data_IF_042163512260
#
_entry.id   IF_042163512260
#
_cell.length_a   1.000
_cell.length_b   1.000
_cell.length_c   1.000
_cell.angle_alpha   90.00
_cell.angle_beta   90.00
_cell.angle_gamma   90.00
#
_symmetry.space_group_name_H-M   'P 1'
#
loop_
_entity.id
_entity.type
_entity.pdbx_description
1 polymer ?
#
# COMPACT_ATOMS: atom_id res chain seq x y z
N UNK A 1 -26.07 6.24 3.14
CA UNK A 1 -25.56 6.33 2.26
C UNK A 1 -24.10 6.12 2.41
N UNK A 2 -23.10 5.36 2.71
CA UNK A 2 -21.50 5.31 2.82
C UNK A 2 -20.99 6.26 2.16
N UNK A 3 -20.34 7.59 2.76
CA UNK A 3 -20.08 8.91 2.54
C UNK A 3 -18.67 8.46 1.85
N UNK A 4 -18.42 8.35 0.54
CA UNK A 4 -17.28 8.11 -0.02
C UNK A 4 -15.83 8.79 0.61
N UNK A 5 -15.29 8.28 2.12
CA UNK A 5 -14.05 8.78 2.07
C UNK A 5 -12.91 8.56 1.41
N UNK A 6 -11.63 8.67 1.51
CA UNK A 6 -10.21 8.02 0.84
C UNK A 6 -10.63 6.63 0.59
N UNK A 7 -10.84 6.31 1.05
CA UNK A 7 -10.94 4.29 1.50
C UNK A 7 -11.88 4.09 0.05
N UNK A 8 -12.99 4.72 -0.27
CA UNK A 8 -13.94 4.59 -1.46
C UNK A 8 -13.10 5.11 -2.63
N UNK A 9 -11.98 6.57 -2.64
CA UNK A 9 -11.37 6.99 -4.07
C UNK A 9 -10.03 6.29 -4.41
N UNK A 10 -9.59 5.00 -3.43
CA UNK A 10 -8.18 4.36 -3.66
C UNK A 10 -8.41 4.16 -5.06
N UNK A 11 -7.31 3.61 -5.37
CA UNK A 11 -7.30 3.13 -7.18
C UNK A 11 -6.12 2.06 -7.27
N UNK A 12 -6.00 1.14 -7.98
CA UNK A 12 -4.92 -0.05 -8.78
C UNK A 12 -3.29 1.10 -8.54
N UNK A 13 -2.93 0.50 -7.56
CA UNK A 13 -1.93 0.97 -7.12
C UNK A 13 -1.11 1.58 -5.99
N UNK A 14 -2.57 1.99 -4.97
CA UNK A 14 -2.48 2.49 -3.37
C UNK A 14 -2.53 1.08 -2.51
N UNK A 15 -1.87 1.29 -1.67
CA UNK A 15 -1.61 1.01 -0.29
C UNK A 15 -1.99 1.49 1.22
N UNK A 16 -2.80 1.62 1.67
CA UNK A 16 -2.81 2.12 2.68
C UNK A 16 -3.19 1.73 3.92
N UNK A 17 -2.78 2.59 5.57
CA UNK A 17 -2.79 2.10 5.94
C UNK A 17 -4.33 1.99 7.12
N UNK A 18 -5.00 1.64 8.03
CA UNK A 18 -6.75 1.97 8.55
C UNK A 18 -6.07 1.45 9.93
N UNK A 19 -5.89 2.56 10.52
CA UNK A 19 -6.33 2.45 12.24
C UNK A 19 -7.60 2.71 12.63
N UNK A 20 -8.09 1.45 13.21
CA UNK A 20 -10.07 1.55 13.57
C UNK A 20 -9.69 1.63 15.51
N UNK A 21 -10.33 1.97 15.74
CA UNK A 21 -10.53 2.26 17.29
C UNK A 21 -11.53 1.23 17.84
N UNK A 22 -12.44 0.66 17.03
CA UNK A 22 -14.08 0.21 17.53
C UNK A 22 -14.15 -0.52 16.25
N UNK A 23 -15.00 -1.83 16.48
CA UNK A 23 -16.03 -2.78 15.79
C UNK A 23 -16.58 -2.09 14.44
N UNK A 24 -17.34 -0.94 15.21
CA UNK A 24 -17.69 0.29 14.24
C UNK A 24 -16.95 0.56 13.08
N UNK A 25 -15.97 1.40 14.16
CA UNK A 25 -14.73 2.16 12.81
C UNK A 25 -14.86 1.15 11.96
N UNK A 26 -14.52 -0.25 12.21
CA UNK A 26 -13.68 -1.23 11.47
C UNK A 26 -14.60 -1.74 10.61
N UNK A 27 -16.22 -1.96 10.44
CA UNK A 27 -17.16 -2.09 10.05
C UNK A 27 -17.34 -0.59 9.00
N UNK A 28 -17.44 0.40 9.14
CA UNK A 28 -17.80 1.80 8.44
C UNK A 28 -16.36 1.45 7.15
N UNK A 29 -15.40 1.23 7.96
CA UNK A 29 -13.74 1.38 6.66
C UNK A 29 -14.02 0.23 5.85
N UNK A 30 -15.00 -0.89 5.90
CA UNK A 30 -14.57 -2.57 5.27
C UNK A 30 -15.54 -2.31 4.62
N UNK A 31 -16.81 -1.66 4.77
CA UNK A 31 -18.20 -1.05 4.08
C UNK A 31 -17.78 -0.33 2.97
N UNK A 32 -17.25 0.52 3.66
CA UNK A 32 -16.91 2.12 2.62
C UNK A 32 -15.87 1.12 1.02
N UNK A 33 -14.92 0.32 1.84
CA UNK A 33 -13.67 -0.28 0.73
C UNK A 33 -14.31 -1.15 0.13
N UNK A 34 -15.14 -2.06 0.30
CA UNK A 34 -15.40 -3.42 -0.02
C UNK A 34 -17.30 -2.66 -1.07
N UNK A 35 -17.75 -1.76 -0.69
CA UNK A 35 -18.93 -1.26 -1.86
C UNK A 35 -18.04 -0.64 -2.99
N UNK A 36 -17.30 0.17 -2.63
CA UNK A 36 -15.79 0.88 -3.83
C UNK A 36 -16.03 -0.32 -4.57
N UNK A 37 -15.55 -1.14 -3.96
CA UNK A 37 -14.65 -2.51 -5.13
C UNK A 37 -15.84 -3.20 -6.07
N UNK A 38 -16.79 -3.38 -5.64
CA UNK A 38 -18.13 -3.65 -6.26
C UNK A 38 -18.73 -3.24 -7.10
N UNK A 39 -18.56 -1.65 -6.99
CA UNK A 39 -19.03 -0.66 -7.42
C UNK A 39 -18.52 -0.56 -9.13
N UNK A 40 -16.98 -0.82 -9.01
CA UNK A 40 -15.98 -0.63 -9.66
C UNK A 40 -15.67 -2.09 -10.54
N UNK A 41 -16.39 -3.23 -10.06
CA UNK A 41 -16.37 -4.58 -10.69
C UNK A 41 -14.74 -4.91 -10.33
N UNK A 42 -14.24 -4.93 -9.31
CA UNK A 42 -12.89 -5.57 -8.89
C UNK A 42 -13.24 -6.50 -7.96
N UNK A 43 -12.12 -7.45 -7.84
CA UNK A 43 -12.26 -8.73 -7.10
C UNK A 43 -11.93 -8.80 -6.06
N UNK A 44 -12.61 -8.63 -4.49
CA UNK A 44 -12.56 -7.99 -3.52
C UNK A 44 -11.63 -9.36 -2.53
N UNK A 45 -10.81 -9.67 -2.05
CA UNK A 45 -10.08 -10.60 -1.31
C UNK A 45 -10.27 -9.91 0.38
N UNK A 46 -10.57 -10.74 1.23
CA UNK A 46 -10.45 -10.71 2.76
C UNK A 46 -9.92 -11.34 3.23
N UNK A 47 -8.71 -10.87 4.23
CA UNK A 47 -7.99 -11.70 5.04
C UNK A 47 -8.02 -11.27 6.34
N UNK A 48 -9.09 -11.89 7.19
CA UNK A 48 -9.10 -11.64 8.84
C UNK A 48 -10.60 -12.13 9.12
N UNK A 49 -10.56 -12.77 10.69
CA UNK A 49 -11.91 -13.47 11.31
C UNK A 49 -13.03 -12.76 11.08
N UNK A 50 -14.17 -13.83 11.75
CA UNK A 50 -15.50 -12.84 12.00
C UNK A 50 -16.00 -12.59 10.64
N UNK A 51 -16.48 -13.63 9.72
CA UNK A 51 -16.41 -13.71 8.32
C UNK A 51 -18.44 -13.18 8.39
N UNK A 52 -18.62 -13.91 9.40
CA UNK A 52 -20.62 -13.36 9.57
C UNK A 52 -20.62 -12.73 10.33
N UNK A 53 -20.10 -12.00 10.84
CA UNK A 53 -20.13 -10.73 11.79
C UNK A 53 -20.04 -9.73 10.88
N UNK A 54 -19.10 -9.66 9.55
CA UNK A 54 -18.52 -9.01 8.64
C UNK A 54 -20.19 -9.37 7.56
N UNK A 55 -20.40 -10.00 7.10
CA UNK A 55 -21.56 -10.46 6.08
C UNK A 55 -22.74 -9.50 6.71
N UNK A 56 -23.04 -10.13 7.89
CA UNK A 56 -24.16 -9.19 8.70
C UNK A 56 -23.96 -7.77 8.48
N UNK A 57 -22.88 -7.12 8.76
CA UNK A 57 -22.75 -5.88 8.99
C UNK A 57 -22.65 -5.16 7.68
N UNK A 58 -21.86 -5.83 6.82
CA UNK A 58 -22.15 -5.58 5.17
C UNK A 58 -23.60 -5.44 4.73
N UNK A 59 -24.64 -6.01 5.34
CA UNK A 59 -25.54 -5.97 4.75
C UNK A 59 -26.46 -4.80 5.17
N UNK A 60 -26.37 -4.70 6.69
CA UNK A 60 -26.62 -3.73 7.60
C UNK A 60 -26.41 -2.08 6.94
N UNK A 61 -25.24 -2.66 6.42
CA UNK A 61 -24.78 -1.05 5.48
C UNK A 61 -25.05 -0.90 4.21
N UNK A 62 -26.31 -1.77 3.47
CA UNK A 62 -26.78 -1.80 2.34
C UNK A 62 -25.88 -2.48 1.06
N UNK A 63 -25.31 -3.33 1.74
CA UNK A 63 -23.92 -4.01 0.70
C UNK A 63 -24.44 -5.22 0.15
N UNK A 64 -24.30 -5.92 -0.86
CA UNK A 64 -25.01 -7.03 -1.19
C UNK A 64 -23.56 -8.06 -1.31
N UNK A 65 -23.25 -7.97 -0.21
CA UNK A 65 -22.11 -9.31 0.73
C UNK A 65 -22.44 -10.75 0.14
N UNK A 66 -23.76 -11.24 0.11
CA UNK A 66 -24.01 -12.73 0.01
C UNK A 66 -24.22 -13.01 -1.71
N UNK A 67 -24.10 -12.17 -2.50
CA UNK A 67 -24.63 -11.77 -3.85
C UNK A 67 -22.99 -11.78 -4.21
N UNK A 68 -22.30 -10.58 -3.38
CA UNK A 68 -20.66 -10.95 -4.26
C UNK A 68 -20.05 -12.11 -3.94
N UNK A 69 -20.18 -12.70 -2.94
CA UNK A 69 -19.43 -13.93 -2.53
C UNK A 69 -20.45 -15.22 -3.49
N UNK A 70 -21.49 -15.15 -4.25
CA UNK A 70 -22.56 -15.97 -4.89
C UNK A 70 -21.36 -15.83 -6.09
N UNK A 71 -21.28 -14.81 -6.80
CA UNK A 71 -20.07 -14.38 -7.73
C UNK A 71 -19.26 -14.19 -7.47
N UNK A 72 -18.36 -14.57 -6.99
CA UNK A 72 -16.84 -14.83 -6.87
C UNK A 72 -16.50 -13.72 -6.41
N UNK A 73 -17.17 -12.62 -6.66
CA UNK A 73 -16.43 -10.87 -6.46
C UNK A 73 -15.52 -10.94 -5.19
N UNK A 74 -16.43 -11.20 -3.88
CA UNK A 74 -15.65 -11.22 -2.71
C UNK A 74 -15.85 -12.78 -2.31
N UNK A 75 -14.43 -12.63 -1.42
CA UNK A 75 -13.90 -14.13 -0.83
C UNK A 75 -13.11 -13.61 0.67
N UNK A 76 -13.37 -14.28 1.45
CA UNK A 76 -13.28 -14.04 2.82
C UNK A 76 -12.29 -15.47 2.98
N UNK A 77 -11.45 -14.96 3.84
CA UNK A 77 -10.30 -16.40 4.28
C UNK A 77 -9.66 -15.87 5.33
N UNK A 78 -9.63 -16.75 6.52
CA UNK A 78 -8.76 -16.14 7.54
C UNK A 78 -7.39 -16.07 7.17
N UNK A 79 -6.33 -15.18 8.83
CA UNK A 79 -5.38 -15.34 8.48
C UNK A 79 -4.51 -16.45 8.05
N UNK A 80 -5.34 -17.52 9.11
CA UNK A 80 -4.50 -19.22 8.77
C UNK A 80 -4.59 -19.59 7.49
N UNK A 81 -5.61 -19.20 6.57
CA UNK A 81 -5.69 -19.59 4.92
C UNK A 81 -4.88 -19.27 4.17
N UNK A 82 -4.29 -18.09 4.63
CA UNK A 82 -3.39 -16.61 3.95
C UNK A 82 -2.18 -16.55 4.65
N UNK A 83 -2.01 -15.40 5.38
CA UNK A 83 -0.75 -14.55 5.72
C UNK A 83 0.41 -16.22 6.31
N UNK A 84 -0.56 -16.89 6.83
CA UNK A 84 -0.17 -17.89 7.73
C UNK A 84 -0.22 -19.54 7.59
N UNK A 85 -0.77 -19.63 6.26
CA UNK A 85 -0.50 -21.05 6.37
C UNK A 85 0.10 -21.60 5.65
N UNK A 86 1.21 -21.43 6.00
CA UNK A 86 2.74 -22.49 6.17
C UNK A 86 3.38 -22.71 7.90
N UNK A 87 1.93 -21.97 8.89
CA UNK A 87 2.35 -21.91 9.78
C UNK A 87 3.20 -20.65 10.30
N UNK A 88 3.99 -20.04 9.59
CA UNK A 88 4.28 -19.13 10.06
C UNK A 88 3.98 -17.64 8.87
N UNK A 89 4.64 -16.15 9.50
CA UNK A 89 4.41 -15.25 8.34
C UNK A 89 5.72 -15.09 7.44
N UNK A 90 5.36 -15.48 6.20
CA UNK A 90 6.42 -15.15 5.40
C UNK A 90 6.33 -14.06 4.30
N UNK A 91 6.55 -12.50 4.45
CA UNK A 91 7.02 -11.74 3.93
C UNK A 91 6.63 -11.84 2.15
N UNK A 92 8.13 -12.46 1.78
CA UNK A 92 8.41 -12.72 0.49
C UNK A 92 7.50 -13.53 -0.23
N UNK A 93 7.17 -14.59 0.08
CA UNK A 93 5.59 -15.40 -0.34
C UNK A 93 4.86 -14.61 -0.33
N UNK A 94 4.59 -14.05 0.38
CA UNK A 94 3.33 -12.80 0.63
C UNK A 94 2.72 -12.03 -0.48
N UNK A 95 4.06 -11.65 -0.88
CA UNK A 95 4.42 -10.64 -1.64
C UNK A 95 3.98 -11.27 -3.36
N UNK A 96 4.19 -12.35 -3.41
CA UNK A 96 4.55 -12.78 -4.46
C UNK A 96 2.82 -13.32 -4.73
N UNK A 97 2.36 -14.01 -3.58
CA UNK A 97 1.01 -14.29 -3.35
C UNK A 97 -0.24 -12.60 -4.40
N UNK A 98 0.40 -11.58 -4.15
CA UNK A 98 -0.46 -11.15 -4.22
C UNK A 98 -0.13 -10.36 -5.83
N UNK A 99 0.71 -10.91 -6.44
CA UNK A 99 1.03 -10.78 -8.21
C UNK A 99 0.21 -11.76 -8.36
N UNK A 100 0.02 -13.23 -7.98
CA UNK A 100 -0.30 -14.16 -8.78
C UNK A 100 -2.47 -14.12 -8.58
N UNK A 101 -2.89 -13.29 -7.39
CA UNK A 101 -4.09 -13.27 -7.37
C UNK A 101 -4.65 -11.90 -7.94
N UNK A 102 -3.61 -10.97 -8.18
CA UNK A 102 -3.56 -9.94 -9.41
C UNK A 102 -3.94 -10.05 -10.80
N UNK A 103 -3.14 -10.77 -11.10
CA UNK A 103 -3.41 -11.91 -12.46
C UNK A 103 -4.55 -12.52 -12.66
N UNK A 104 -4.94 -13.63 -11.56
CA UNK A 104 -5.72 -14.27 -11.48
C UNK A 104 -7.25 -13.09 -11.93
N UNK A 105 -7.52 -12.49 -10.85
CA UNK A 105 -8.66 -11.33 -10.64
C UNK A 105 -8.68 -10.88 -12.31
N UNK A 106 -7.97 -10.46 -12.94
CA UNK A 106 -7.78 -10.18 -14.20
C UNK A 106 -8.08 -11.25 -15.32
N UNK A 107 -7.60 -12.43 -15.27
CA UNK A 107 -7.73 -13.59 -15.69
C UNK A 107 -9.42 -14.07 -15.52
N UNK A 108 -10.23 -13.62 -14.52
CA UNK A 108 -11.46 -13.98 -14.15
C UNK A 108 -12.35 -12.85 -14.90
N UNK A 109 -11.92 -12.02 -15.18
CA UNK A 109 -12.04 -10.55 -15.89
C UNK A 109 -12.89 -9.88 -15.53
N UNK A 110 -12.35 -9.29 -14.11
CA UNK A 110 -12.50 -8.11 -13.17
C UNK A 110 -11.49 -7.28 -13.50
N UNK A 111 -11.72 -5.75 -13.13
CA UNK A 111 -11.02 -4.54 -13.10
C UNK A 111 -9.59 -4.69 -12.49
N UNK A 112 -9.63 -5.21 -11.50
CA UNK A 112 -8.37 -5.40 -10.65
C UNK A 112 -8.36 -6.19 -9.50
N UNK A 113 -7.87 -6.52 -8.60
CA UNK A 113 -7.50 -7.04 -7.42
C UNK A 113 -7.73 -5.83 -6.44
N UNK A 114 -8.61 -6.02 -4.98
CA UNK A 114 -8.92 -5.05 -4.36
C UNK A 114 -8.69 -6.05 -2.71
N UNK A 115 -7.55 -5.78 -1.69
CA UNK A 115 -7.12 -6.43 -1.15
C UNK A 115 -7.32 -5.92 0.45
N UNK A 116 -7.80 -6.70 0.94
CA UNK A 116 -8.46 -6.46 2.38
C UNK A 116 -7.67 -7.28 3.53
N UNK A 117 -6.13 -6.71 4.18
CA UNK A 117 -5.33 -7.33 5.35
C UNK A 117 -5.87 -7.06 6.65
N UNK A 118 -6.72 -7.85 7.01
CA UNK A 118 -6.63 -7.66 9.22
C UNK A 118 -5.83 -7.79 9.86
N UNK A 119 -4.84 -7.28 10.21
CA UNK A 119 -3.12 -7.35 10.64
C UNK A 119 -3.22 -7.73 12.18
N UNK A 120 -4.93 -8.52 12.70
CA UNK A 120 -4.84 -8.79 14.47
C UNK A 120 -3.82 -10.08 14.60
N UNK A 121 -4.18 -10.93 13.86
CA UNK A 121 -2.78 -11.58 13.87
C UNK A 121 -1.50 -11.60 14.25
N UNK A 122 -0.89 -10.48 13.75
CA UNK A 122 0.59 -9.99 14.33
C UNK A 122 0.85 -9.76 15.51
N UNK A 123 -0.24 -9.81 16.42
CA UNK A 123 -0.34 -9.06 18.12
C UNK A 123 -0.07 -10.15 18.41
N UNK A 124 -0.06 -12.05 17.73
CA UNK A 124 0.12 -12.94 18.09
C UNK A 124 1.41 -13.83 18.26
N UNK A 125 2.10 -14.48 19.05
CA UNK A 125 3.49 -14.95 19.26
C UNK A 125 3.38 -16.05 17.95
N UNK A 126 3.36 -15.02 16.58
CA UNK A 126 3.33 -16.01 15.34
C UNK A 126 5.05 -15.75 14.66
N UNK A 127 5.59 -16.75 14.20
CA UNK A 127 6.82 -17.11 13.83
C UNK A 127 6.82 -15.75 12.41
N UNK A 128 7.64 -14.80 12.60
CA UNK A 128 7.70 -13.83 11.74
C UNK A 128 7.11 -12.85 11.72
N UNK A 129 6.13 -12.52 12.79
CA UNK A 129 5.10 -11.63 12.65
C UNK A 129 6.13 -10.00 12.74
N UNK A 130 7.60 -10.35 13.39
CA UNK A 130 8.26 -9.36 14.07
C UNK A 130 9.08 -8.78 12.55
N UNK A 131 8.53 -9.04 11.28
CA UNK A 131 8.76 -8.64 10.00
C UNK A 131 7.84 -8.06 9.44
N UNK A 132 6.51 -7.49 10.29
CA UNK A 132 5.49 -6.78 9.32
C UNK A 132 5.58 -5.57 8.90
N UNK A 133 6.51 -4.76 9.80
CA UNK A 133 6.89 -3.52 9.21
C UNK A 133 7.95 -3.65 7.87
N UNK A 134 8.44 -4.38 8.01
CA UNK A 134 9.39 -4.67 6.52
C UNK A 134 8.57 -4.97 5.49
N UNK A 135 7.50 -6.37 5.81
CA UNK A 135 6.65 -6.70 4.78
C UNK A 135 5.72 -5.15 4.24
N UNK A 136 4.93 -4.49 4.78
CA UNK A 136 4.23 -3.21 4.81
C UNK A 136 5.14 -2.42 4.27
N UNK A 137 6.53 -2.06 4.51
CA UNK A 137 7.12 -0.80 3.60
C UNK A 137 7.51 -1.74 2.08
N UNK A 138 8.00 -3.35 1.89
CA UNK A 138 8.36 -3.64 0.51
C UNK A 138 6.76 -4.57 -0.13
N UNK A 139 5.94 -4.35 0.48
CA UNK A 139 4.54 -4.77 -0.56
C UNK A 139 4.13 -3.48 -1.76
N UNK A 140 4.51 -2.53 -1.10
CA UNK A 140 4.04 -1.10 -2.34
C UNK A 140 4.94 -1.45 -3.63
N UNK A 141 6.05 -2.20 -3.41
CA UNK A 141 6.67 -2.22 -4.47
C UNK A 141 5.62 -2.93 -6.08
N UNK A 142 5.37 -4.13 -5.22
CA UNK A 142 3.92 -4.87 -5.91
C UNK A 142 2.92 -4.20 -6.51
N UNK A 143 2.28 -3.58 -5.35
CA UNK A 143 1.12 -2.52 -5.58
C UNK A 143 1.30 -1.33 -7.11
N UNK A 144 2.71 -0.62 -6.63
CA UNK A 144 3.12 0.33 -7.62
C UNK A 144 3.16 -0.59 -9.22
N UNK A 145 2.52 -1.74 -9.33
CA UNK A 145 2.71 -2.14 -11.03
C UNK A 145 0.99 -1.94 -11.15
N UNK A 146 0.40 -1.49 -10.60
CA UNK A 146 -1.01 -1.10 -10.63
C UNK A 146 -1.92 -2.41 -11.34
N UNK A 147 -1.63 -3.69 -10.71
CA UNK A 147 -2.37 -4.66 -10.72
C UNK A 147 -3.55 -4.94 -9.84
N UNK A 148 -3.31 -4.06 -8.26
CA UNK A 148 -3.60 -4.70 -7.09
C UNK A 148 -3.50 -3.27 -6.02
N UNK A 149 -4.73 -3.35 -5.48
CA UNK A 149 -4.79 -2.09 -4.50
C UNK A 149 -4.82 -3.25 -2.91
N UNK A 150 -4.54 -2.35 -1.96
CA UNK A 150 -4.70 -3.09 -0.71
C UNK A 150 -4.86 -2.28 0.52
N UNK A 151 -5.93 -2.32 1.45
CA UNK A 151 -5.77 -2.08 3.14
C UNK A 151 -5.16 -2.51 3.98
N UNK A 152 -4.22 -2.18 4.93
CA UNK A 152 -3.52 -3.12 5.70
C UNK A 152 -4.59 -2.90 7.80
N UNK A 153 -5.37 -3.33 7.73
CA UNK A 153 -6.19 -2.81 8.94
C UNK A 153 -5.67 -2.92 10.37
N UNK A 154 -5.51 -2.33 11.01
CA UNK A 154 -4.56 -2.83 12.38
C UNK A 154 -5.73 -1.79 12.98
N UNK A 155 -5.96 -2.51 14.45
CA UNK A 155 -6.56 -2.59 15.69
C UNK A 155 -6.22 -1.72 16.87
N UNK A 156 -6.35 -0.36 17.57
CA UNK A 156 -6.06 0.51 18.28
C UNK A 156 -5.72 -0.50 19.48
N UNK A 157 -6.54 -0.86 19.57
CA UNK A 157 -6.87 -1.81 20.79
C UNK A 157 -5.92 -2.97 21.67
N UNK A 158 -5.36 -3.58 19.83
CA UNK A 158 -4.41 -4.64 19.90
C UNK A 158 -3.09 -4.09 20.13
N UNK A 159 -2.82 -2.74 19.06
CA UNK A 159 -1.14 -2.57 18.85
C UNK A 159 -0.92 -1.37 19.58
N UNK A 160 0.64 -1.64 19.95
CA UNK A 160 0.75 -0.61 21.10
C UNK A 160 1.21 0.67 19.84
N UNK A 161 1.36 2.06 20.48
CA UNK A 161 1.06 3.29 19.54
C UNK A 161 2.40 3.29 18.83
N UNK A 162 3.41 2.65 19.08
CA UNK A 162 5.02 2.45 18.74
C UNK A 162 4.93 1.97 17.05
N UNK A 163 4.15 0.73 17.70
CA UNK A 163 3.57 -0.66 16.54
C UNK A 163 2.34 0.40 15.14
N UNK A 164 2.07 1.02 15.54
CA UNK A 164 0.95 1.40 15.11
C UNK A 164 2.03 2.56 13.92
N UNK A 165 2.89 3.62 14.36
CA UNK A 165 3.47 4.43 13.98
C UNK A 165 4.30 3.67 13.32
N UNK A 166 5.13 2.32 13.31
CA UNK A 166 6.03 1.98 12.24
C UNK A 166 5.32 1.85 11.18
N UNK A 167 4.04 0.86 11.71
CA UNK A 167 3.53 0.01 10.02
C UNK A 167 2.73 1.52 9.94
N UNK A 168 2.26 2.58 9.92
CA UNK A 168 1.56 3.98 9.08
C UNK A 168 2.78 4.77 8.51
N UNK A 169 4.01 4.34 9.18
CA UNK A 169 5.28 5.10 8.14
C UNK A 169 5.73 3.90 6.92
N UNK A 170 5.29 3.02 6.81
CA UNK A 170 5.80 2.04 5.76
C UNK A 170 4.40 2.11 4.91
N UNK A 171 3.46 2.65 4.77
CA UNK A 171 2.61 3.03 3.82
C UNK A 171 2.76 4.40 2.99
N UNK A 172 1.83 4.18 2.22
CA UNK A 172 2.10 5.51 1.02
C UNK A 172 0.96 6.72 1.67
N UNK A 173 -0.17 6.09 2.25
CA UNK A 173 -1.02 6.94 2.76
C UNK A 173 -1.77 5.93 4.06
N UNK A 174 -2.28 6.85 4.95
CA UNK A 174 -2.98 6.26 6.31
C UNK A 174 -4.55 6.94 6.36
N UNK A 175 -5.30 6.17 7.05
CA UNK A 175 -6.66 6.64 7.65
C UNK A 175 -7.14 6.21 9.23
N UNK A 176 -7.40 7.36 9.51
CA UNK A 176 -7.73 7.11 11.19
C UNK A 176 -8.48 7.81 11.74
N UNK A 177 -8.91 8.49 12.73
CA UNK A 177 -10.21 8.97 13.29
C UNK A 177 -10.37 10.21 13.17
N UNK A 178 -8.99 10.85 12.87
CA UNK A 178 -8.56 12.39 12.72
C UNK A 178 -8.49 12.32 11.22
N UNK A 179 -8.70 11.51 10.46
CA UNK A 179 -8.31 11.58 8.74
C UNK A 179 -9.59 12.33 8.14
N UNK A 180 -9.29 13.60 7.43
CA UNK A 180 -10.45 14.18 6.85
C UNK A 180 -11.02 13.05 5.75
N UNK A 181 -12.57 13.50 5.41
CA UNK A 181 -13.06 12.39 4.43
C UNK A 181 -12.59 12.79 2.61
N UNK A 182 -12.17 13.99 2.86
CA UNK A 182 -12.17 14.15 1.08
C UNK A 182 -10.51 14.37 1.34
N UNK A 183 -9.58 13.66 1.60
CA UNK A 183 -8.21 13.55 1.47
C UNK A 183 -8.22 12.45 0.86
N UNK A 184 -7.00 12.67 -0.34
CA UNK A 184 -6.25 11.72 -0.79
C UNK A 184 -5.11 11.07 -0.17
N UNK A 185 -4.52 9.73 -1.18
CA UNK A 185 -3.26 9.13 -0.42
C UNK A 185 -2.14 10.40 -0.82
N UNK A 186 -1.52 10.58 0.30
CA UNK A 186 -0.62 11.55 0.54
C UNK A 186 0.64 11.37 -0.43
N UNK A 187 0.78 9.36 -0.86
CA UNK A 187 1.80 9.30 -1.66
C UNK A 187 1.78 8.13 -2.20
N UNK A 188 2.11 8.47 -3.71
CA UNK A 188 1.97 7.18 -5.15
C UNK A 188 2.48 6.58 -5.49
N UNK A 189 2.81 5.65 -5.75
CA UNK A 189 4.09 5.03 -6.70
C UNK A 189 3.13 4.53 -7.84
N UNK A 190 3.78 4.84 -9.20
CA UNK A 190 3.86 3.91 -9.82
C UNK A 190 4.85 3.38 -11.05
N UNK A 191 4.87 2.30 -11.40
CA UNK A 191 6.07 1.82 -12.08
C UNK A 191 5.46 1.81 -13.78
N UNK A 192 6.94 2.68 -14.02
CA UNK A 192 6.85 2.91 -15.58
C UNK A 192 7.37 1.95 -16.43
N UNK A 193 6.92 1.74 -17.57
CA UNK A 193 7.43 1.11 -18.56
C UNK A 193 9.13 1.25 -19.35
N UNK A 194 8.90 2.51 -19.52
CA UNK A 194 9.38 3.58 -21.13
C UNK A 194 9.74 4.84 -20.44
N UNK A 195 11.01 5.67 -19.69
CA UNK A 195 11.65 4.86 -19.78
C UNK A 195 11.71 3.83 -18.73
N UNK A 196 12.02 2.60 -18.07
CA UNK A 196 11.87 1.90 -17.01
C UNK A 196 11.90 2.51 -15.81
N UNK A 197 11.04 2.53 -15.00
CA UNK A 197 11.45 2.81 -13.18
C UNK A 197 9.85 3.34 -12.74
N UNK A 198 9.94 4.44 -11.98
CA UNK A 198 8.63 4.47 -10.84
C UNK A 198 8.72 6.06 -11.18
N UNK A 199 7.79 6.37 -10.98
CA UNK A 199 6.93 8.29 -10.94
C UNK A 199 6.19 7.49 -9.83
N UNK A 200 6.77 9.58 -9.06
CA UNK A 200 6.00 9.24 -7.75
C UNK A 200 5.28 10.64 -7.98
N UNK A 201 3.98 10.64 -7.59
CA UNK A 201 2.98 11.51 -6.93
C UNK A 201 2.44 11.91 -5.76
N UNK A 202 2.03 13.36 -5.39
CA UNK A 202 1.41 13.86 -4.08
C UNK A 202 2.87 13.79 -3.31
N UNK A 203 2.92 13.54 -1.85
CA UNK A 203 3.71 14.31 -0.97
C UNK A 203 4.29 13.20 -0.39
N UNK A 204 5.75 13.76 -0.07
CA UNK A 204 6.58 12.80 0.48
C UNK A 204 7.30 13.16 1.87
N UNK A 205 7.14 12.51 2.67
CA UNK A 205 7.32 13.32 4.27
C UNK A 205 7.59 12.36 5.21
N UNK A 206 7.74 12.61 6.31
CA UNK A 206 7.98 11.69 7.26
C UNK A 206 6.54 10.50 7.70
N UNK A 207 5.53 10.75 7.17
CA UNK A 207 4.40 9.75 7.06
C UNK A 207 4.59 8.85 6.47
N UNK A 208 5.01 9.05 5.13
CA UNK A 208 5.56 7.69 4.54
C UNK A 208 6.77 7.28 4.03
N UNK A 209 8.08 7.85 4.84
CA UNK A 209 9.24 7.57 4.27
C UNK A 209 9.83 6.59 4.26
N UNK A 210 9.26 5.19 5.18
CA UNK A 210 9.73 4.00 5.43
C UNK A 210 8.97 3.22 4.01
N UNK A 211 7.62 3.75 3.68
CA UNK A 211 7.01 3.18 2.27
C UNK A 211 8.46 3.41 1.05
N UNK A 212 8.44 4.90 1.01
CA UNK A 212 9.34 5.66 0.24
C UNK A 212 10.79 5.03 -0.08
N UNK A 213 11.40 4.88 0.91
CA UNK A 213 12.87 4.02 1.32
C UNK A 213 12.53 2.46 0.75
N UNK A 214 12.03 2.02 0.98
CA UNK A 214 11.81 0.37 0.49
C UNK A 214 12.10 0.59 -0.91
N UNK A 215 10.51 1.06 -1.58
CA UNK A 215 10.33 1.04 -2.74
C UNK A 215 11.56 1.97 -3.60
N UNK A 216 12.83 2.84 -2.81
CA UNK A 216 13.53 3.42 -3.63
C UNK A 216 15.19 2.31 -3.61
N UNK A 217 14.80 1.57 -2.40
CA UNK A 217 15.93 0.68 -2.24
C UNK A 217 15.74 -0.65 -2.89
N UNK A 218 14.72 -0.98 -3.27
CA UNK A 218 14.47 -1.82 -3.96
C UNK A 218 14.83 -1.56 -5.48
N UNK A 219 14.29 -0.05 -6.02
CA UNK A 219 14.55 0.10 -7.42
C UNK A 219 16.11 0.07 -7.59
N UNK A 220 16.61 0.42 -6.51
CA UNK A 220 18.45 0.96 -7.02
C UNK A 220 18.82 -0.62 -6.79
N UNK A 221 18.68 -1.42 -6.17
CA UNK A 221 19.36 -2.79 -6.13
C UNK A 221 18.54 -3.50 -7.42
N UNK A 222 17.54 -3.22 -8.23
CA UNK A 222 17.06 -3.80 -9.34
C UNK A 222 17.92 -3.14 -10.71
N UNK A 223 18.62 -2.00 -10.40
CA UNK A 223 18.55 -1.09 -11.80
C UNK A 223 20.35 -1.23 -11.55
N UNK A 224 20.68 -1.53 -9.93
CA UNK A 224 22.20 -2.22 -9.97
C UNK A 224 22.60 -3.73 -10.76
N UNK A 225 21.25 -4.47 -11.19
CA UNK A 225 21.04 -6.04 -11.59
C UNK A 225 21.04 -6.05 -12.96
N UNK A 226 20.17 -5.15 -13.37
CA UNK A 226 19.77 -4.81 -14.53
C UNK A 226 20.86 -3.75 -15.93
N UNK A 227 20.26 -4.05 -17.02
CA UNK A 227 21.28 -3.42 -18.04
C UNK A 227 20.04 -1.65 -18.57
N UNK A 228 19.13 -1.44 -17.97
CA UNK A 228 18.83 -0.58 -18.80
C UNK A 228 18.70 0.51 -17.56
N UNK A 229 18.46 1.94 -18.17
CA UNK A 229 18.56 3.30 -16.97
C UNK A 229 17.83 2.84 -16.34
N UNK A 230 17.73 2.92 -15.34
CA UNK A 230 16.16 3.48 -14.51
C UNK A 230 15.57 4.82 -13.76
N UNK A 231 14.55 5.66 -14.13
CA UNK A 231 14.25 6.63 -13.91
C UNK A 231 13.45 7.12 -12.75
N UNK A 232 13.61 7.49 -11.55
CA UNK A 232 12.53 7.91 -10.73
C UNK A 232 12.09 9.50 -10.95
N UNK A 233 11.05 9.66 -11.47
CA UNK A 233 9.94 10.47 -12.31
C UNK A 233 9.15 11.30 -10.54
N UNK A 234 9.64 12.65 -10.72
CA UNK A 234 8.91 13.19 -9.44
C UNK A 234 8.47 14.52 -10.33
N UNK A 235 7.82 14.83 -11.18
CA UNK A 235 7.41 15.39 -11.76
C UNK A 235 5.99 16.14 -11.05
N UNK A 236 5.38 14.49 -10.67
CA UNK A 236 3.99 15.12 -10.28
C UNK A 236 4.43 15.18 -8.69
N UNK A 237 5.49 15.02 -7.94
CA UNK A 237 5.55 15.42 -6.77
C UNK A 237 5.12 16.66 -6.17
N UNK A 238 4.24 17.10 -5.64
CA UNK A 238 3.97 18.64 -5.21
C UNK A 238 4.90 18.64 -3.75
N UNK A 239 5.06 17.72 -3.22
CA UNK A 239 5.88 18.23 -1.73
C UNK A 239 6.84 17.11 -1.58
N UNK A 240 7.81 17.55 -1.07
CA UNK A 240 9.04 16.48 -0.69
C UNK A 240 9.66 17.36 0.43
N UNK A 241 9.92 16.54 1.85
CA UNK A 241 10.80 17.17 3.27
C UNK A 241 12.28 16.83 2.44
N UNK A 242 13.04 17.30 3.55
CA UNK A 242 14.38 17.05 3.50
C UNK A 242 14.87 15.82 3.90
N UNK A 243 14.25 14.62 4.44
CA UNK A 243 14.71 13.51 4.65
C UNK A 243 14.00 12.27 3.63
N UNK A 244 12.87 12.93 2.97
CA UNK A 244 12.69 12.34 1.39
C UNK A 244 13.20 12.76 0.18
N UNK A 245 14.06 13.91 0.59
CA UNK A 245 15.15 14.35 -0.59
C UNK A 245 16.56 13.79 -0.57
N UNK A 246 16.79 13.08 0.91
CA UNK A 246 18.10 12.58 1.10
C UNK A 246 17.81 11.07 0.72
N UNK A 247 16.30 10.45 1.02
CA UNK A 247 15.85 9.32 0.36
C UNK A 247 16.35 8.91 -1.17
N UNK A 248 15.87 9.89 -0.93
CA UNK A 248 15.56 10.23 -3.24
C UNK A 248 17.91 10.21 -4.27
N UNK A 249 18.54 11.11 -3.18
CA UNK A 249 19.80 11.01 -3.33
C UNK A 249 19.83 9.98 -3.03
N UNK A 250 20.45 8.96 -2.00
CA UNK A 250 21.20 7.99 -1.64
C UNK A 250 20.68 6.78 -2.68
N UNK A 251 19.20 6.40 -2.83
CA UNK A 251 18.65 5.79 -4.16
C UNK A 251 19.64 6.16 -5.45
N UNK A 252 19.54 7.25 -5.80
CA UNK A 252 20.24 7.57 -7.01
C UNK A 252 21.64 7.38 -7.02
N UNK A 253 22.60 7.51 -6.38
CA UNK A 253 23.43 7.16 -5.70
C UNK A 253 24.17 5.66 -5.36
N UNK A 254 23.38 4.94 -4.96
CA UNK A 254 23.07 3.60 -4.71
C UNK A 254 23.13 2.45 -5.97
N UNK A 255 22.19 2.84 -7.48
CA UNK A 255 21.72 2.67 -8.34
C UNK A 255 22.78 3.43 -9.29
N UNK A 256 23.77 4.27 -9.14
CA UNK A 256 24.16 4.57 -10.13
C UNK A 256 25.73 3.64 -10.89
N UNK A 257 25.59 4.23 -12.22
CA UNK A 257 25.02 5.30 -13.04
C UNK A 257 24.07 4.77 -13.91
N UNK A 258 23.13 3.93 -13.25
CA UNK A 258 21.95 3.45 -13.61
C UNK A 258 20.76 4.19 -13.85
N UNK A 259 20.49 4.38 -12.09
CA UNK A 259 19.45 4.98 -11.37
C UNK A 259 19.69 6.74 -11.44
N UNK A 260 18.59 7.58 -11.95
CA UNK A 260 18.42 8.98 -11.97
C UNK A 260 17.38 9.33 -11.44
N UNK A 261 17.25 10.53 -11.07
CA UNK A 261 16.24 10.79 -10.58
C UNK A 261 15.92 12.23 -11.60
N UNK A 262 14.03 12.48 -12.47
CA UNK A 262 13.94 13.32 -13.16
C UNK A 262 12.45 14.40 -12.35
N UNK A 263 12.45 15.39 -13.40
CA UNK A 263 11.02 16.17 -13.05
C UNK A 263 11.13 17.19 -12.06
N UNK A 264 12.39 16.95 -11.49
CA UNK A 264 12.69 17.89 -10.67
C UNK A 264 11.97 19.11 -10.61
N UNK A 265 11.21 19.78 -10.01
CA UNK A 265 10.46 21.16 -9.47
C UNK A 265 11.54 22.12 -9.24
N UNK A 266 11.88 23.25 -9.67
CA UNK A 266 12.71 24.42 -9.17
C UNK A 266 12.69 24.54 -7.35
N UNK A 267 11.75 24.19 -7.02
CA UNK A 267 11.61 24.05 -5.39
C UNK A 267 12.45 22.77 -4.78
N UNK A 268 12.44 21.33 -5.69
CA UNK A 268 12.77 20.08 -4.98
C UNK A 268 14.48 20.36 -5.61
N UNK A 269 14.89 20.90 -7.26
CA UNK A 269 16.59 21.38 -7.74
C UNK A 269 17.11 22.02 -6.20
N UNK A 270 16.15 22.77 -5.64
CA UNK A 270 17.16 23.69 -4.74
C UNK A 270 17.53 22.71 -3.29
N UNK A 271 16.41 21.89 -2.72
CA UNK A 271 16.64 21.09 -1.86
C UNK A 271 17.82 19.92 -1.90
N UNK A 272 17.28 18.99 -3.56
CA UNK A 272 18.69 18.44 -3.92
C UNK A 272 20.18 19.17 -3.63
N UNK A 273 20.38 20.15 -4.22
CA UNK A 273 21.46 20.87 -3.77
C UNK A 273 21.88 21.07 -2.35
N UNK A 274 20.80 21.92 -2.35
CA UNK A 274 21.38 22.06 -0.45
C UNK A 274 21.36 20.64 0.47
N UNK A 275 21.04 19.15 -0.07
CA UNK A 275 21.60 18.02 0.48
C UNK A 275 22.87 17.58 -0.27
N UNK A 276 23.06 17.91 -0.90
CA UNK A 276 24.68 17.73 -2.10
C UNK A 276 24.59 17.37 -2.92
N UNK A 277 23.40 17.09 -3.78
CA UNK A 277 23.26 16.76 -5.43
C UNK A 277 24.40 17.35 -6.15
N UNK A 278 24.99 18.56 -5.88
CA UNK A 278 26.00 19.35 -6.52
C UNK A 278 27.44 18.79 -6.76
N UNK A 279 27.86 17.40 -6.12
CA UNK A 279 28.88 16.62 -5.94
C UNK A 279 28.33 15.60 -6.74
N UNK A 280 27.36 15.48 -7.93
CA UNK A 280 27.18 14.10 -8.15
C UNK A 280 26.86 14.73 -10.03
N UNK A 281 27.18 15.70 -10.33
CA UNK A 281 26.51 16.51 -11.53
C UNK A 281 28.32 16.00 -12.75
#
# INVERSE_FOLDING_TARGET
MIEAGMLGRLRPGDHACVVVDDDGSRLRSLATYISAGLRDDERILYFGPDHEWLTVGLVTAGVDAPGAVRRGQLEMMTAEDSYLASGSFDPESTMEGWRVEAARARADGFRSLRAIGDMSWAVRSVPGADRLAWYEANVNRVFAERQAMAICLYDRRLFSPSELQRVTWAHPAAVDRDTAADVEPALRFARVAEPPGIRLHGEADLANRQALRAVLDNLAEDSAAGDRPVVVDVSDLRFADTAAVRILLEAAVAGAPRMRVAGCTPGLRRLLAFNGAEVVA
#
